data_IF_586953397174
#
_entry.id   IF_586953397174
#
_cell.length_a   1.000
_cell.length_b   1.000
_cell.length_c   1.000
_cell.angle_alpha   90.00
_cell.angle_beta   90.00
_cell.angle_gamma   90.00
#
_symmetry.space_group_name_H-M   'P 1'
#
loop_
_entity.id
_entity.type
_entity.pdbx_description
1 polymer ?
#
# COMPACT_ATOMS: atom_id res chain seq x y z
N UNK A 1 7.06 63.12 22.84
CA UNK A 1 8.14 62.20 22.35
C UNK A 1 8.23 61.13 22.61
N UNK A 2 7.71 59.99 22.39
CA UNK A 2 7.76 58.09 22.71
C UNK A 2 7.94 58.37 21.19
N UNK A 3 8.89 57.35 20.87
CA UNK A 3 9.24 56.88 19.76
C UNK A 3 9.11 55.29 20.11
N UNK A 4 7.76 54.27 19.67
CA UNK A 4 7.77 52.96 20.06
C UNK A 4 8.61 52.18 18.70
N UNK A 5 9.88 51.82 19.20
CA UNK A 5 10.58 50.85 18.27
C UNK A 5 9.86 49.76 17.78
N UNK A 6 9.28 49.45 16.65
CA UNK A 6 9.24 47.57 16.23
C UNK A 6 10.40 46.98 15.83
N UNK A 7 10.19 45.99 16.74
CA UNK A 7 11.25 44.72 17.15
C UNK A 7 10.58 43.89 15.63
N UNK A 8 11.37 44.45 14.50
CA UNK A 8 11.32 43.22 13.39
C UNK A 8 11.98 42.62 13.66
N UNK A 9 11.17 40.87 13.78
CA UNK A 9 12.08 39.60 14.20
C UNK A 9 12.62 39.32 12.93
N UNK A 10 13.51 39.08 12.87
CA UNK A 10 14.79 38.20 11.03
C UNK A 10 14.75 37.31 11.19
N UNK A 11 13.73 36.24 11.12
CA UNK A 11 13.92 34.84 10.92
C UNK A 11 14.78 34.76 10.01
N UNK A 12 15.74 33.93 10.64
CA UNK A 12 17.16 33.94 9.78
C UNK A 12 16.37 32.57 9.17
N UNK A 13 16.94 33.19 7.48
CA UNK A 13 16.59 31.87 6.28
C UNK A 13 18.08 31.16 6.51
N UNK A 14 18.05 30.22 7.07
CA UNK A 14 18.92 29.22 6.67
C UNK A 14 18.52 28.19 6.16
N UNK A 15 17.79 28.59 4.80
CA UNK A 15 17.29 27.21 3.69
C UNK A 15 18.84 26.96 2.74
N UNK A 16 18.95 25.81 3.00
CA UNK A 16 20.24 25.38 2.07
C UNK A 16 20.75 23.91 2.50
N UNK A 17 19.90 23.20 3.28
CA UNK A 17 20.68 21.68 3.86
C UNK A 17 19.08 21.06 4.60
N UNK A 18 17.75 20.88 4.35
CA UNK A 18 16.66 20.53 5.07
C UNK A 18 16.14 19.25 3.53
N UNK A 19 16.26 18.18 4.41
CA UNK A 19 15.28 17.16 4.09
C UNK A 19 15.48 16.71 2.73
N UNK A 20 16.68 15.99 2.23
CA UNK A 20 16.62 14.89 0.69
C UNK A 20 17.13 13.90 1.78
N UNK A 21 16.71 12.60 1.10
CA UNK A 21 17.93 11.31 0.73
C UNK A 21 19.06 11.68 0.43
N UNK A 22 19.97 11.00 1.21
CA UNK A 22 21.44 10.80 0.63
C UNK A 22 21.51 10.53 -0.35
N UNK A 23 22.51 11.15 -1.53
CA UNK A 23 22.51 10.53 -2.64
C UNK A 23 23.23 8.99 -2.88
N UNK A 24 24.24 8.94 -1.43
CA UNK A 24 24.43 7.53 -2.06
C UNK A 24 23.64 6.20 -1.24
N UNK A 25 22.83 6.17 -0.29
CA UNK A 25 21.45 5.90 0.04
C UNK A 25 20.05 5.27 -1.24
N UNK A 26 19.84 6.64 -1.73
CA UNK A 26 18.86 6.83 -2.75
C UNK A 26 19.79 5.58 -3.68
N UNK A 27 21.03 5.54 -4.25
CA UNK A 27 21.80 4.24 -5.50
C UNK A 27 21.55 3.10 -4.53
N UNK A 28 21.87 2.82 -3.36
CA UNK A 28 21.81 2.27 -2.70
C UNK A 28 20.04 1.12 -2.72
N UNK A 29 19.03 2.15 -2.60
CA UNK A 29 17.66 1.55 -2.51
C UNK A 29 17.56 1.21 -4.00
N UNK A 30 18.06 2.20 -4.83
CA UNK A 30 17.50 1.41 -6.41
C UNK A 30 18.16 -0.06 -6.32
N UNK A 31 19.13 -0.52 -6.06
CA UNK A 31 20.07 -1.93 -6.27
C UNK A 31 18.60 -2.63 -5.21
N UNK A 32 18.30 -2.27 -4.11
CA UNK A 32 17.15 -3.26 -3.48
C UNK A 32 16.37 -3.62 -4.11
N UNK A 33 16.04 -2.75 -4.73
CA UNK A 33 14.48 -2.44 -5.27
C UNK A 33 14.43 -3.32 -6.27
N UNK A 34 15.59 -2.92 -7.19
CA UNK A 34 15.83 -3.82 -8.31
C UNK A 34 16.01 -5.60 -7.90
N UNK A 35 16.80 -5.66 -6.99
CA UNK A 35 16.94 -7.13 -6.63
C UNK A 35 15.70 -7.67 -6.00
N UNK A 36 15.18 -6.74 -5.31
CA UNK A 36 13.67 -7.66 -5.31
C UNK A 36 12.25 -7.72 -6.61
N UNK A 37 12.91 -6.49 -7.60
CA UNK A 37 12.01 -7.12 -8.46
C UNK A 37 12.59 -8.32 -9.78
N UNK A 38 14.27 -8.44 -9.44
CA UNK A 38 14.52 -9.58 -9.77
C UNK A 38 14.50 -10.91 -9.38
N UNK A 39 13.61 -11.31 -8.11
CA UNK A 39 13.02 -12.40 -7.69
C UNK A 39 12.37 -13.02 -9.27
N UNK A 40 12.52 -14.29 -9.05
CA UNK A 40 11.96 -15.11 -10.04
C UNK A 40 10.68 -14.93 -9.76
N UNK A 41 9.59 -15.03 -10.28
CA UNK A 41 8.02 -15.15 -10.23
C UNK A 41 7.66 -16.37 -11.21
N UNK A 42 7.34 -17.66 -10.77
CA UNK A 42 6.34 -19.06 -11.68
C UNK A 42 5.62 -19.10 -11.02
N UNK A 43 4.14 -19.81 -12.01
CA UNK A 43 3.43 -19.87 -12.27
C UNK A 43 2.96 -21.02 -11.31
N UNK A 44 4.24 -21.72 -11.22
CA UNK A 44 4.08 -23.09 -10.43
C UNK A 44 4.73 -22.83 -8.61
N UNK A 45 5.64 -21.95 -8.52
CA UNK A 45 6.07 -22.16 -7.49
C UNK A 45 5.53 -20.75 -6.74
N UNK A 46 4.72 -19.98 -7.11
CA UNK A 46 4.42 -18.62 -6.92
C UNK A 46 2.61 -18.30 -6.74
N UNK A 47 1.68 -18.84 -5.57
CA UNK A 47 0.78 -18.11 -5.34
C UNK A 47 -0.12 -16.79 -5.77
N UNK A 48 -0.86 -17.04 -6.44
CA UNK A 48 -1.52 -15.68 -7.20
C UNK A 48 -1.47 -14.62 -6.24
N UNK A 49 -1.75 -15.21 -4.42
CA UNK A 49 -1.24 -13.90 -3.60
C UNK A 49 0.09 -13.39 -3.77
N UNK A 50 1.30 -14.38 -4.13
CA UNK A 50 2.35 -13.66 -4.22
C UNK A 50 2.39 -12.58 -5.63
N UNK A 51 2.13 -13.08 -6.36
CA UNK A 51 2.24 -12.14 -7.92
C UNK A 51 1.22 -11.25 -7.82
N UNK A 52 0.01 -10.96 -6.70
CA UNK A 52 -0.47 -9.77 -6.51
C UNK A 52 0.24 -8.89 -5.37
N UNK A 53 1.32 -9.18 -4.97
CA UNK A 53 2.00 -8.50 -4.11
C UNK A 53 3.55 -7.88 -4.70
N UNK A 54 3.88 -8.56 -5.59
CA UNK A 54 4.75 -8.10 -7.05
C UNK A 54 3.91 -7.12 -7.61
N UNK A 55 2.65 -7.18 -8.04
CA UNK A 55 1.86 -6.21 -8.90
C UNK A 55 2.03 -4.81 -7.91
N UNK A 56 1.57 -5.13 -6.64
CA UNK A 56 1.21 -4.05 -5.83
C UNK A 56 3.16 -3.30 -5.61
N UNK A 57 4.27 -3.51 -5.56
CA UNK A 57 5.25 -3.28 -5.49
C UNK A 57 6.03 -2.69 -6.58
N UNK A 58 5.73 -3.31 -7.81
CA UNK A 58 6.29 -2.75 -9.39
C UNK A 58 5.01 -2.42 -10.63
N UNK A 59 3.86 -2.55 -10.23
CA UNK A 59 2.34 -2.11 -10.75
C UNK A 59 2.79 -2.86 -12.18
N UNK A 60 2.55 -2.17 -13.25
CA UNK A 60 3.21 -2.48 -14.49
C UNK A 60 4.32 -3.60 -14.91
N UNK A 61 5.60 -2.88 -14.75
CA UNK A 61 6.58 -3.49 -14.44
C UNK A 61 7.08 -4.73 -14.08
N UNK A 62 6.45 -5.47 -13.57
CA UNK A 62 6.62 -6.95 -13.09
C UNK A 62 6.17 -8.61 -14.29
N UNK A 63 6.88 -9.24 -13.98
CA UNK A 63 6.63 -10.49 -15.41
C UNK A 63 6.70 -11.71 -14.41
N UNK A 64 5.68 -12.70 -14.67
CA UNK A 64 5.41 -13.75 -14.45
C UNK A 64 5.89 -15.18 -15.62
N UNK A 65 6.98 -15.84 -15.08
CA UNK A 65 7.24 -16.78 -16.26
C UNK A 65 5.72 -18.10 -16.16
N UNK A 66 4.89 -18.17 -16.94
CA UNK A 66 4.06 -19.35 -17.16
C UNK A 66 4.32 -20.28 -17.66
N UNK A 67 4.53 -21.16 -17.14
CA UNK A 67 5.10 -22.22 -16.98
C UNK A 67 4.20 -23.17 -18.27
N UNK A 68 3.20 -22.86 -18.27
CA UNK A 68 2.12 -23.46 -19.14
C UNK A 68 2.24 -23.28 -20.97
N UNK A 69 2.49 -22.03 -20.66
CA UNK A 69 3.02 -21.02 -21.65
C UNK A 69 4.44 -21.24 -22.26
N UNK A 70 5.15 -21.52 -21.36
CA UNK A 70 6.63 -21.46 -21.71
C UNK A 70 7.17 -19.95 -21.95
N UNK A 71 6.52 -19.14 -21.41
CA UNK A 71 6.97 -17.54 -21.86
C UNK A 71 6.67 -16.30 -20.39
N UNK A 72 7.58 -15.76 -20.32
CA UNK A 72 6.96 -14.88 -19.59
C UNK A 72 5.73 -13.81 -20.27
N UNK A 73 5.00 -13.07 -18.66
CA UNK A 73 3.64 -12.88 -19.57
C UNK A 73 3.94 -11.61 -18.18
N UNK A 74 3.29 -10.40 -18.25
CA UNK A 74 3.16 -9.16 -17.36
C UNK A 74 1.98 -9.91 -16.49
N UNK A 75 2.35 -9.34 -15.12
CA UNK A 75 1.85 -10.21 -13.95
C UNK A 75 0.48 -10.04 -14.05
N UNK A 76 -0.07 -8.48 -14.32
CA UNK A 76 -1.56 -8.17 -14.30
C UNK A 76 -2.15 -8.95 -15.42
N UNK A 77 -1.80 -9.20 -16.51
CA UNK A 77 -2.11 -9.74 -17.35
C UNK A 77 -2.44 -11.70 -16.89
N UNK A 78 -1.35 -12.22 -16.55
CA UNK A 78 -1.05 -12.96 -15.71
C UNK A 78 -2.29 -13.30 -14.97
N UNK A 79 -2.77 -12.61 -13.51
CA UNK A 79 -3.85 -12.56 -12.34
C UNK A 79 -5.06 -12.26 -13.21
N UNK A 80 -4.84 -11.79 -14.11
CA UNK A 80 -6.81 -11.42 -15.00
C UNK A 80 -6.98 -12.41 -16.21
N UNK A 81 -5.93 -13.38 -16.38
CA UNK A 81 -6.38 -14.24 -17.56
C UNK A 81 -5.73 -15.68 -17.57
N UNK A 82 -5.20 -16.06 -16.77
CA UNK A 82 -4.61 -17.34 -16.67
C UNK A 82 -3.68 -17.76 -15.21
N UNK A 83 -3.85 -16.74 -13.97
CA UNK A 83 -3.23 -17.30 -12.80
C UNK A 83 -4.58 -18.14 -12.30
N UNK A 84 -4.20 -19.22 -12.14
CA UNK A 84 -4.83 -20.73 -11.50
C UNK A 84 -4.39 -20.63 -10.07
N UNK A 85 -5.50 -21.79 -9.42
CA UNK A 85 -5.67 -22.13 -7.77
C UNK A 85 -6.79 -23.39 -7.93
N UNK A 86 -5.66 -24.77 -7.75
CA UNK A 86 -6.24 -25.97 -7.58
C UNK A 86 -6.95 -26.09 -9.41
N UNK A 87 -6.14 -25.59 -10.28
CA UNK A 87 -6.77 -26.23 -11.41
C UNK A 87 -7.53 -25.69 -11.92
N UNK A 88 -8.12 -24.57 -11.62
CA UNK A 88 -9.14 -23.35 -11.86
C UNK A 88 -8.49 -22.13 -12.21
N UNK A 89 -8.79 -21.41 -12.91
CA UNK A 89 -8.82 -19.88 -13.15
C UNK A 89 -9.16 -18.99 -11.67
N UNK A 90 -8.42 -18.16 -11.10
CA UNK A 90 -8.74 -17.76 -9.55
C UNK A 90 -10.14 -17.10 -10.04
N UNK A 91 -10.51 -16.05 -10.90
CA UNK A 91 -11.43 -15.42 -11.11
C UNK A 91 -13.11 -16.26 -11.60
N UNK A 92 -13.85 -16.21 -10.21
CA UNK A 92 -15.06 -17.30 -10.18
C UNK A 92 -16.12 -16.44 -10.70
N UNK A 93 -16.93 -16.87 -12.06
CA UNK A 93 -18.16 -15.99 -12.11
C UNK A 93 -19.59 -16.62 -11.30
N UNK A 94 -19.72 -15.49 -10.32
CA UNK A 94 -21.00 -15.83 -9.40
C UNK A 94 -21.97 -14.72 -9.47
N UNK A 95 -23.39 -15.25 -10.08
CA UNK A 95 -24.44 -14.03 -10.92
C UNK A 95 -23.50 -12.81 -11.43
N UNK A 96 -22.89 -13.41 -12.48
CA UNK A 96 -22.43 -12.41 -13.40
C UNK A 96 -21.73 -11.23 -12.86
N UNK A 97 -20.52 -11.93 -11.83
CA UNK A 97 -19.66 -11.02 -10.91
C UNK A 97 -18.35 -11.94 -11.02
N UNK A 98 -16.78 -10.82 -11.32
CA UNK A 98 -16.27 -11.40 -11.43
C UNK A 98 -15.36 -11.49 -9.30
N UNK A 99 -15.77 -12.83 -9.03
CA UNK A 99 -15.42 -12.80 -7.50
C UNK A 99 -13.80 -13.56 -7.36
N UNK A 100 -13.19 -13.36 -6.35
CA UNK A 100 -12.24 -14.48 -6.48
C UNK A 100 -12.52 -15.06 -5.04
N UNK A 101 -12.00 -16.12 -4.63
CA UNK A 101 -12.07 -17.29 -3.30
C UNK A 101 -11.47 -16.49 -2.26
N UNK A 102 -12.65 -16.17 -1.07
CA UNK A 102 -11.44 -15.12 -0.30
C UNK A 102 -11.43 -16.12 1.16
N UNK A 103 -10.75 -16.02 1.81
CA UNK A 103 -10.31 -16.60 3.47
C UNK A 103 -11.87 -17.34 3.97
N UNK A 104 -12.06 -18.34 3.82
CA UNK A 104 -12.75 -19.51 4.73
C UNK A 104 -12.45 -20.66 5.72
N UNK A 105 -12.85 -20.86 6.79
CA UNK A 105 -12.82 -21.46 7.82
C UNK A 105 -12.21 -22.31 7.15
N UNK A 106 -10.51 -22.95 7.70
CA UNK A 106 -10.06 -24.30 7.33
C UNK A 106 -9.50 -24.42 5.58
N UNK A 107 -9.62 -23.53 4.88
CA UNK A 107 -9.49 -23.45 3.18
C UNK A 107 -8.29 -23.12 2.90
N UNK A 108 -7.61 -22.82 1.88
CA UNK A 108 -6.25 -22.74 1.73
C UNK A 108 -6.33 -21.24 0.51
N UNK A 109 -7.92 -20.90 0.82
CA UNK A 109 -7.95 -19.19 -0.15
C UNK A 109 -7.18 -18.64 -0.17
N UNK A 110 -6.98 -17.86 1.42
CA UNK A 110 -5.78 -16.54 1.56
C UNK A 110 -4.31 -17.27 0.25
N UNK A 111 -4.26 -18.25 -0.08
CA UNK A 111 -3.34 -18.28 -0.98
C UNK A 111 -3.61 -18.17 -2.52
N UNK A 112 -5.12 -17.24 -2.82
CA UNK A 112 -5.76 -16.54 -3.55
C UNK A 112 -6.05 -15.01 -3.14
N UNK A 113 -6.72 -14.73 -2.58
CA UNK A 113 -7.15 -14.06 -1.74
C UNK A 113 -7.16 -13.67 -0.23
N UNK A 114 -6.58 -13.00 0.57
CA UNK A 114 -6.97 -13.52 1.85
C UNK A 114 -7.83 -12.21 1.94
N UNK A 115 -8.10 -11.34 1.90
CA UNK A 115 -8.92 -10.19 2.48
C UNK A 115 -9.70 -9.54 1.51
N UNK A 116 -10.94 -9.36 1.77
CA UNK A 116 -12.31 -8.43 0.67
C UNK A 116 -11.82 -7.42 0.12
N UNK A 117 -11.73 -7.14 -1.51
CA UNK A 117 -11.09 -5.92 -2.13
C UNK A 117 -9.53 -6.04 -2.10
N UNK A 118 -8.85 -7.10 -2.10
CA UNK A 118 -7.12 -6.94 -2.14
C UNK A 118 -7.04 -6.87 -3.38
N UNK A 119 -7.33 -7.67 -4.70
CA UNK A 119 -7.20 -7.67 -5.81
C UNK A 119 -7.40 -6.21 -6.27
N UNK A 120 -8.53 -5.48 -6.17
CA UNK A 120 -9.11 -4.06 -6.42
C UNK A 120 -8.26 -3.09 -6.46
N UNK A 121 -7.66 -3.48 -4.69
CA UNK A 121 -6.46 -2.29 -4.28
C UNK A 121 -5.17 -2.61 -4.84
N UNK A 122 -4.95 -3.67 -5.57
CA UNK A 122 -3.48 -3.66 -5.68
C UNK A 122 -3.77 -3.39 -7.86
N UNK A 123 -5.04 -3.64 -7.78
CA UNK A 123 -5.54 -2.90 -9.68
C UNK A 123 -5.37 -1.48 -10.07
N UNK A 124 -6.11 -0.85 -8.64
CA UNK A 124 -6.17 0.97 -8.04
C UNK A 124 -4.68 1.09 -8.04
N UNK A 125 -3.80 0.74 -7.14
CA UNK A 125 -2.84 1.15 -6.48
C UNK A 125 -1.62 1.40 -8.12
N UNK A 126 -1.69 0.13 -8.75
CA UNK A 126 -1.24 -0.24 -9.87
C UNK A 126 -1.83 1.07 -11.02
N UNK A 127 -2.70 1.72 -11.01
CA UNK A 127 -3.43 2.63 -12.43
C UNK A 127 -3.66 1.39 -13.20
N UNK A 128 -4.38 0.19 -13.11
CA UNK A 128 -4.87 -0.52 -14.03
C UNK A 128 -6.00 0.12 -14.30
N UNK A 129 -6.23 -0.28 -15.80
CA UNK A 129 -7.63 0.41 -16.27
C UNK A 129 -9.22 -0.22 -15.71
N UNK A 130 -10.15 1.09 -15.44
CA UNK A 130 -11.47 -0.23 -15.54
C UNK A 130 -11.79 -0.78 -16.37
N UNK A 131 -11.31 -0.71 -17.62
CA UNK A 131 -12.01 -1.38 -18.70
C UNK A 131 -11.21 -2.57 -18.82
N UNK A 132 -9.73 -2.40 -18.05
CA UNK A 132 -8.81 -3.63 -18.17
C UNK A 132 -9.45 -5.68 -17.83
N UNK A 133 -9.57 -5.93 -19.35
CA UNK A 133 -10.17 -7.50 -18.86
C UNK A 133 -9.52 -8.68 -17.86
N UNK A 134 -10.76 -9.04 -17.51
CA UNK A 134 -10.84 -10.20 -16.28
C UNK A 134 -11.10 -11.38 -17.09
N UNK A 135 -10.72 -12.53 -17.12
CA UNK A 135 -11.16 -13.82 -17.66
C UNK A 135 -11.59 -14.83 -16.35
N UNK A 136 -12.87 -15.30 -16.07
CA UNK A 136 -13.46 -16.02 -15.04
C UNK A 136 -13.51 -17.25 -15.84
N UNK A 137 -13.88 -18.54 -14.81
CA UNK A 137 -13.29 -19.56 -15.21
C UNK A 137 -14.40 -19.91 -15.77
N UNK A 138 -15.60 -19.73 -16.05
CA UNK A 138 -16.84 -19.78 -16.99
C UNK A 138 -16.24 -19.23 -18.40
N UNK A 139 -15.23 -19.15 -18.93
CA UNK A 139 -14.43 -18.32 -19.92
C UNK A 139 -15.20 -16.92 -19.65
N UNK A 140 -16.20 -16.20 -19.19
CA UNK A 140 -16.70 -15.30 -18.95
C UNK A 140 -15.72 -14.13 -18.81
N UNK A 141 -15.90 -12.94 -20.08
CA UNK A 141 -15.20 -11.96 -19.82
C UNK A 141 -15.81 -10.99 -18.92
N UNK A 142 -14.95 -10.16 -18.20
CA UNK A 142 -15.21 -9.06 -17.02
C UNK A 142 -14.38 -7.59 -17.35
N UNK A 143 -14.70 -7.07 -16.20
CA UNK A 143 -13.67 -6.03 -16.39
C UNK A 143 -13.10 -5.58 -15.01
N UNK A 144 -12.19 -4.55 -14.78
CA UNK A 144 -11.69 -4.37 -13.37
C UNK A 144 -12.87 -3.67 -13.17
N UNK A 145 -13.78 -2.67 -13.86
CA UNK A 145 -14.86 -1.79 -13.69
C UNK A 145 -15.62 -2.77 -13.23
N UNK A 146 -16.23 -3.82 -13.15
CA UNK A 146 -17.13 -4.92 -13.05
C UNK A 146 -16.85 -5.24 -11.45
N UNK A 147 -15.76 -5.14 -11.16
CA UNK A 147 -14.90 -5.80 -10.11
C UNK A 147 -15.83 -4.68 -8.51
N UNK A 148 -15.14 -3.13 -9.41
CA UNK A 148 -15.56 -1.99 -8.81
C UNK A 148 -17.01 -2.10 -8.49
N UNK A 149 -17.59 -2.21 -9.30
CA UNK A 149 -19.05 -1.77 -9.33
C UNK A 149 -19.65 -3.00 -8.10
N UNK A 150 -19.08 -4.05 -8.32
CA UNK A 150 -19.36 -5.44 -6.83
C UNK A 150 -18.83 -4.77 -6.02
N UNK A 151 -18.26 -4.47 -5.43
CA UNK A 151 -17.44 -3.94 -4.42
C UNK A 151 -18.34 -2.50 -3.86
N UNK A 152 -18.57 -1.70 -4.66
CA UNK A 152 -19.45 -0.57 -4.23
C UNK A 152 -20.73 -1.58 -4.14
N UNK A 153 -21.21 -2.31 -4.91
CA UNK A 153 -22.69 -2.44 -3.92
C UNK A 153 -22.88 -3.66 -2.95
N UNK A 154 -21.57 -4.61 -2.89
CA UNK A 154 -21.33 -5.25 -1.53
C UNK A 154 -21.06 -4.66 -0.08
N UNK A 155 -20.50 -3.71 -0.72
CA UNK A 155 -19.89 -2.72 0.39
C UNK A 155 -20.55 -2.66 1.95
N UNK A 156 -19.69 -3.18 3.26
CA UNK A 156 -19.93 -3.17 4.44
C UNK A 156 -19.08 -2.56 5.14
N UNK A 157 -19.85 -1.92 6.56
CA UNK A 157 -18.76 -0.82 7.24
C UNK A 157 -18.43 -1.90 8.42
N UNK A 158 -18.38 -3.18 8.37
CA UNK A 158 -17.67 -4.20 9.20
C UNK A 158 -16.56 -4.86 8.24
N UNK A 159 -16.40 -5.00 6.81
CA UNK A 159 -15.27 -5.25 6.29
C UNK A 159 -13.89 -4.63 6.66
N UNK A 160 -12.76 -5.04 5.97
CA UNK A 160 -11.55 -4.25 6.07
C UNK A 160 -11.91 -3.24 5.59
N UNK A 161 -11.33 -1.66 5.54
CA UNK A 161 -12.53 -0.66 4.65
C UNK A 161 -10.95 -0.29 3.89
N UNK A 162 -9.99 -0.21 4.39
CA UNK A 162 -8.56 0.23 3.77
C UNK A 162 -8.32 -0.17 2.05
N UNK A 163 -8.79 -1.68 1.86
CA UNK A 163 -8.53 -2.16 0.22
C UNK A 163 -9.56 -1.27 -0.47
N UNK A 164 -10.86 -1.11 0.12
CA UNK A 164 -11.84 -0.47 -0.89
C UNK A 164 -11.63 0.65 -0.42
N UNK A 165 -11.19 1.38 0.38
CA UNK A 165 -11.01 2.72 0.39
C UNK A 165 -10.25 3.69 -0.44
N UNK A 166 -8.84 2.58 -1.30
CA UNK A 166 -7.39 3.06 -2.30
C UNK A 166 -8.19 2.78 -3.78
N UNK A 167 -9.14 1.79 -3.74
CA UNK A 167 -9.85 1.58 -4.98
C UNK A 167 -10.83 2.55 -4.98
N UNK A 168 -12.00 3.06 -4.12
CA UNK A 168 -12.60 4.53 -4.07
C UNK A 168 -11.66 5.72 -4.36
N UNK A 169 -10.77 5.77 -3.78
CA UNK A 169 -10.22 7.35 -3.76
C UNK A 169 -9.57 7.34 -5.39
N UNK A 170 -8.92 5.78 -6.10
CA UNK A 170 -8.59 5.63 -7.19
C UNK A 170 -9.52 6.47 -8.39
N UNK A 171 -10.61 5.54 -8.33
CA UNK A 171 -11.62 5.10 -9.49
C UNK A 171 -12.88 6.25 -9.56
N UNK A 172 -13.07 6.74 -7.92
CA UNK A 172 -14.36 6.95 -8.10
C UNK A 172 -14.39 8.78 -7.89
N UNK A 173 -14.95 9.70 -8.46
CA UNK A 173 -14.89 10.94 -7.86
C UNK A 173 -15.45 10.95 -6.49
N UNK A 174 -14.96 12.33 -5.90
CA UNK A 174 -14.95 12.17 -4.40
C UNK A 174 -16.39 12.74 -3.88
N UNK A 175 -17.18 13.22 -4.91
CA UNK A 175 -18.61 14.04 -4.71
C UNK A 175 -19.23 12.63 -5.06
N UNK A 176 -19.47 11.53 -5.73
CA UNK A 176 -20.12 10.59 -6.10
C UNK A 176 -20.61 10.12 -5.26
N UNK A 177 -21.63 9.86 -5.13
CA UNK A 177 -22.61 8.92 -4.09
C UNK A 177 -22.83 7.56 -4.92
N UNK A 178 -22.75 6.18 -4.05
CA UNK A 178 -23.54 5.17 -4.22
C UNK A 178 -24.27 4.60 -3.38
N UNK A 179 -25.11 3.69 -3.67
CA UNK A 179 -26.15 3.03 -3.18
C UNK A 179 -25.54 1.66 -2.63
N UNK A 180 -25.17 1.29 -1.62
CA UNK A 180 -25.18 -0.38 -1.26
C UNK A 180 -26.12 -1.45 -1.18
N UNK A 181 -26.35 -2.33 -1.37
CA UNK A 181 -27.45 -3.68 -1.41
C UNK A 181 -28.38 -3.17 -0.44
N UNK A 182 -27.51 -2.59 0.92
CA UNK A 182 -28.26 -2.46 2.26
C UNK A 182 -29.11 -1.38 2.67
N UNK A 183 -28.85 -1.03 1.13
CA UNK A 183 -29.98 0.69 0.93
C UNK A 183 -29.13 1.68 1.41
N UNK A 184 -28.22 1.62 2.43
CA UNK A 184 -27.37 3.23 2.83
C UNK A 184 -26.46 3.25 1.75
N UNK A 185 -26.50 4.52 1.41
CA UNK A 185 -25.36 5.63 0.42
C UNK A 185 -24.82 5.27 1.27
N UNK A 186 -23.25 5.73 0.55
CA UNK A 186 -21.63 5.94 0.73
C UNK A 186 -21.12 6.95 -0.58
N UNK A 187 -20.21 7.92 0.15
CA UNK A 187 -19.57 8.16 -1.13
C UNK A 187 -17.68 7.91 -0.27
N UNK A 188 -16.49 8.27 -1.12
CA UNK A 188 -15.21 8.03 -0.89
C UNK A 188 -15.09 8.82 0.91
N UNK A 189 -15.69 10.07 0.90
CA UNK A 189 -15.31 10.68 2.52
C UNK A 189 -15.81 9.98 3.56
N UNK A 190 -17.49 9.19 3.43
CA UNK A 190 -18.24 8.33 3.94
C UNK A 190 -16.57 7.04 4.68
N UNK A 191 -16.62 6.42 3.64
CA UNK A 191 -15.97 5.46 4.22
C UNK A 191 -14.21 5.68 4.52
N UNK A 192 -14.40 6.94 4.72
CA UNK A 192 -12.91 7.53 5.11
C UNK A 192 -12.98 7.68 6.91
N UNK A 193 -14.43 8.54 6.50
CA UNK A 193 -14.68 8.69 8.28
C UNK A 193 -14.85 7.62 9.02
N UNK A 194 -15.67 6.42 8.64
CA UNK A 194 -15.68 5.24 9.11
C UNK A 194 -14.29 4.45 9.25
N UNK A 195 -13.10 4.44 8.47
CA UNK A 195 -11.77 3.77 8.74
C UNK A 195 -11.06 4.93 9.95
N UNK A 196 -11.44 5.68 9.50
CA UNK A 196 -10.70 6.64 11.11
C UNK A 196 -11.06 6.88 12.67
N UNK A 197 -12.39 6.24 12.40
CA UNK A 197 -12.92 5.11 14.08
C UNK A 197 -12.85 4.22 14.24
N UNK A 198 -11.60 3.77 13.36
CA UNK A 198 -11.12 2.16 14.08
C UNK A 198 -9.93 2.68 14.33
N UNK A 199 -9.39 1.72 15.72
CA UNK A 199 -7.97 0.96 15.93
C UNK A 199 -7.83 0.40 15.06
N UNK A 200 -6.47 1.01 14.55
CA UNK A 200 -5.55 0.18 13.22
C UNK A 200 -5.07 -0.77 14.04
N UNK A 201 -4.58 -0.93 15.06
CA UNK A 201 -3.75 -2.10 16.09
C UNK A 201 -5.14 -3.19 16.21
N UNK A 202 -6.38 -3.23 15.72
CA UNK A 202 -7.31 -4.27 15.05
C UNK A 202 -7.08 -4.66 13.87
N UNK A 203 -6.99 -4.37 13.40
CA UNK A 203 -7.08 -4.05 11.70
C UNK A 203 -5.68 -5.15 11.71
N UNK A 204 -5.93 -6.17 10.44
CA UNK A 204 -4.94 -6.77 9.69
C UNK A 204 -3.88 -6.69 9.64
N UNK A 205 -2.76 -7.72 9.73
CA UNK A 205 -1.23 -7.39 10.19
C UNK A 205 -1.20 -6.08 11.30
N UNK A 206 -2.10 -5.78 12.24
CA UNK A 206 -1.87 -4.65 13.30
C UNK A 206 -1.78 -3.32 12.78
N UNK A 207 -2.39 -3.13 11.25
CA UNK A 207 -2.62 -1.64 11.26
C UNK A 207 -1.78 -0.87 10.05
N UNK A 208 -0.80 -1.74 9.96
CA UNK A 208 0.03 -0.77 8.36
C UNK A 208 -0.84 -0.33 6.99
N UNK A 209 -1.45 -1.58 7.04
CA UNK A 209 -2.42 -1.81 5.18
C UNK A 209 -3.51 -0.48 5.61
N UNK A 210 -4.33 -0.20 6.86
CA UNK A 210 -5.08 0.35 7.14
C UNK A 210 -4.38 1.76 7.14
N UNK A 211 -3.61 2.27 7.84
CA UNK A 211 -3.01 3.69 7.57
C UNK A 211 -2.39 3.74 6.36
N UNK A 212 -2.09 2.94 5.23
CA UNK A 212 -1.88 3.24 4.05
C UNK A 212 -2.92 3.47 3.06
N UNK A 213 -4.66 2.77 3.50
CA UNK A 213 -5.71 3.01 2.44
C UNK A 213 -6.06 4.40 3.17
N UNK A 214 -6.21 5.23 4.43
CA UNK A 214 -6.38 6.57 4.50
C UNK A 214 -5.35 7.91 3.92
N UNK A 215 -3.99 7.05 3.97
CA UNK A 215 -2.86 8.25 3.37
C UNK A 215 -2.95 8.48 2.03
N UNK A 216 -3.61 7.08 1.26
CA UNK A 216 -4.07 7.49 0.05
C UNK A 216 -4.89 7.67 -0.08
N UNK A 217 -5.96 7.69 0.30
CA UNK A 217 -7.02 8.46 0.06
C UNK A 217 -6.88 9.51 0.32
N UNK A 218 -5.97 10.33 1.62
CA UNK A 218 -5.73 11.80 1.83
C UNK A 218 -5.21 12.41 0.76
N UNK A 219 -4.08 11.80 0.45
CA UNK A 219 -3.35 12.56 -0.52
C UNK A 219 -4.06 12.41 -2.10
N UNK A 220 -4.77 11.47 -2.59
CA UNK A 220 -4.92 12.14 -3.79
C UNK A 220 -6.51 12.97 -3.73
N UNK A 221 -7.14 12.85 -2.96
CA UNK A 221 -8.39 14.02 -2.71
C UNK A 221 -7.52 15.63 -2.41
N UNK A 222 -6.27 15.48 -1.94
CA UNK A 222 -5.39 17.17 -1.99
C UNK A 222 -4.83 16.94 -3.21
N UNK A 223 -4.25 16.27 -4.02
CA UNK A 223 -3.63 16.13 -5.31
C UNK A 223 -4.74 16.34 -5.97
N UNK A 224 -6.08 16.87 -6.07
CA UNK A 224 -7.01 16.67 -7.26
C UNK A 224 -7.79 18.72 -6.28
N UNK A 225 -6.86 19.29 -5.71
CA UNK A 225 -7.41 20.50 -4.94
C UNK A 225 -8.21 20.30 -3.63
N UNK A 226 -8.31 19.24 -3.19
CA UNK A 226 -9.31 19.26 -2.40
C UNK A 226 -8.67 20.01 -0.82
N UNK A 227 -9.24 20.41 0.11
CA UNK A 227 -9.02 21.18 1.46
C UNK A 227 -9.05 20.22 2.61
N UNK A 228 -8.58 20.48 3.37
CA UNK A 228 -8.25 19.86 5.08
C UNK A 228 -8.66 20.53 5.99
N UNK A 229 -10.18 19.96 5.83
CA UNK A 229 -11.44 20.60 6.76
C UNK A 229 -12.48 19.39 6.53
N UNK A 230 -13.41 19.17 7.88
CA UNK A 230 -14.14 17.85 8.19
C UNK A 230 -13.36 17.10 8.29
N UNK A 231 -13.52 16.01 7.79
CA UNK A 231 -12.98 14.20 7.81
C UNK A 231 -11.75 14.28 7.24
N UNK A 232 -11.42 15.43 6.25
CA UNK A 232 -9.88 15.37 5.99
C UNK A 232 -8.97 15.70 6.54
N UNK A 233 -9.52 16.51 7.35
CA UNK A 233 -8.32 17.34 8.43
C UNK A 233 -8.40 16.09 9.76
N UNK A 234 -9.66 15.07 9.58
CA UNK A 234 -9.38 14.35 11.21
C UNK A 234 -8.29 12.91 10.27
N UNK A 235 -8.45 12.97 8.87
CA UNK A 235 -7.62 12.13 8.60
C UNK A 235 -6.12 12.26 8.29
N UNK A 236 -6.12 13.62 8.49
CA UNK A 236 -4.81 13.71 9.12
C UNK A 236 -4.18 13.69 10.35
N UNK A 237 -4.77 14.31 11.05
CA UNK A 237 -4.81 13.78 12.32
C UNK A 237 -4.10 12.40 12.79
N UNK A 238 -5.11 11.59 12.74
CA UNK A 238 -5.62 10.29 12.91
C UNK A 238 -4.12 10.16 12.47
N UNK A 239 -3.38 10.32 11.05
CA UNK A 239 -2.16 9.44 10.60
C UNK A 239 -0.88 9.73 11.27
N UNK A 240 -1.54 11.60 11.85
CA UNK A 240 -0.06 11.87 12.74
C UNK A 240 0.05 11.51 13.88
N UNK A 241 -1.04 10.84 14.64
CA UNK A 241 -1.12 10.28 15.60
C UNK A 241 -0.20 8.96 15.61
N UNK A 242 -0.41 8.18 14.48
CA UNK A 242 0.17 6.96 14.06
C UNK A 242 1.70 6.70 13.99
N UNK A 243 1.81 7.83 13.26
CA UNK A 243 3.60 8.90 12.74
C UNK A 243 4.10 9.15 14.29
N UNK A 244 3.64 10.07 14.92
CA UNK A 244 4.50 10.05 16.45
C UNK A 244 4.51 8.55 17.41
N UNK A 245 3.86 7.83 17.45
CA UNK A 245 3.33 6.35 17.77
C UNK A 245 4.22 5.19 17.49
N UNK A 246 4.61 5.52 16.03
CA UNK A 246 5.92 4.58 15.29
C UNK A 246 7.05 5.04 15.29
N UNK A 247 7.20 6.69 15.66
CA UNK A 247 8.46 7.49 15.84
C UNK A 247 8.86 6.76 17.33
N UNK A 248 8.45 6.94 18.55
CA UNK A 248 8.31 6.86 19.40
C UNK A 248 8.23 5.27 19.66
N UNK A 249 8.36 4.18 18.83
CA UNK A 249 8.83 2.98 18.87
C UNK A 249 9.71 2.52 17.92
N UNK A 250 10.23 3.47 17.49
CA UNK A 250 11.60 3.40 16.78
C UNK A 250 12.53 2.73 17.73
N UNK A 251 13.26 1.79 16.95
CA UNK A 251 14.26 1.35 17.11
C UNK A 251 15.46 2.41 17.55
N UNK A 252 16.94 1.90 18.52
CA UNK A 252 17.98 3.16 18.42
C UNK A 252 18.68 2.52 16.81
N UNK A 253 18.66 1.52 16.26
CA UNK A 253 19.03 0.89 14.65
C UNK A 253 18.17 1.53 13.94
N UNK A 254 17.05 2.07 13.57
CA UNK A 254 16.11 3.12 12.97
C UNK A 254 15.20 2.03 12.64
N UNK A 255 15.36 0.88 12.83
CA UNK A 255 14.30 -0.08 12.30
C UNK A 255 12.60 -0.01 13.02
N UNK A 256 11.66 -0.20 12.42
CA UNK A 256 10.23 0.11 12.92
C UNK A 256 10.09 -1.36 13.80
N UNK A 257 9.49 -0.97 15.16
CA UNK A 257 8.70 -1.95 16.20
C UNK A 257 8.36 -3.28 15.04
N UNK A 258 8.57 -4.56 15.57
CA UNK A 258 7.92 -6.05 15.69
C UNK A 258 6.92 -5.83 16.42
N UNK A 259 6.44 -4.93 17.20
CA UNK A 259 5.06 -4.76 18.05
C UNK A 259 4.19 -3.72 17.30
N UNK A 260 4.50 -3.55 16.50
CA UNK A 260 3.66 -2.31 15.75
C UNK A 260 3.27 -0.97 16.54
N UNK A 261 2.45 -0.61 16.32
CA UNK A 261 1.67 0.36 17.54
C UNK A 261 1.45 0.52 18.75
N UNK A 262 1.86 -1.42 19.34
CA UNK A 262 1.20 -1.83 20.79
C UNK A 262 2.45 -1.08 21.78
N UNK A 263 3.68 -1.60 21.33
CA UNK A 263 4.92 -1.62 22.01
C UNK A 263 6.00 -1.29 21.42
N UNK A 264 7.64 -1.19 21.79
CA UNK A 264 8.46 -0.77 21.63
C UNK A 264 8.82 -2.09 21.84
N UNK A 265 9.57 -3.03 20.42
CA UNK A 265 9.92 -4.26 20.24
C UNK A 265 10.69 -4.29 19.28
N UNK A 266 12.38 -4.96 19.26
CA UNK A 266 13.10 -4.81 18.16
C UNK A 266 12.99 -6.33 17.67
N UNK A 267 12.74 -5.96 16.22
CA UNK A 267 12.90 -7.54 15.20
C UNK A 267 14.01 -8.23 15.60
N UNK A 268 13.76 -9.62 15.37
CA UNK A 268 14.67 -10.50 16.37
C UNK A 268 15.52 -11.54 14.88
N UNK A 269 14.54 -11.27 13.48
CA UNK A 269 14.64 -12.03 12.36
C UNK A 269 14.98 -10.87 11.03
N UNK A 270 16.17 -10.82 10.23
CA UNK A 270 15.84 -10.30 9.02
C UNK A 270 14.07 -10.51 8.36
N UNK A 271 13.55 -11.56 8.02
CA UNK A 271 12.63 -11.79 7.54
C UNK A 271 11.25 -10.66 8.64
N UNK A 272 11.80 -10.57 10.45
CA UNK A 272 10.57 -9.92 10.87
C UNK A 272 10.90 -8.15 10.69
N UNK A 273 12.48 -8.09 10.81
CA UNK A 273 12.83 -6.93 10.63
C UNK A 273 12.10 -5.93 8.94
N UNK A 274 12.54 -6.72 7.92
CA UNK A 274 12.02 -6.48 6.45
C UNK A 274 10.71 -6.07 6.38
N UNK A 275 10.05 -6.46 7.47
CA UNK A 275 8.27 -7.10 6.90
C UNK A 275 7.91 -5.69 8.32
N UNK A 276 8.06 -5.68 9.47
CA UNK A 276 7.97 -4.49 10.15
C UNK A 276 8.28 -2.98 9.73
N UNK A 277 9.35 -3.17 9.33
CA UNK A 277 9.92 -1.33 8.79
C UNK A 277 9.56 -1.58 7.34
N UNK A 278 9.78 -2.24 6.47
CA UNK A 278 8.97 -2.00 5.09
C UNK A 278 7.60 -1.33 5.53
N UNK A 279 6.57 -2.58 6.12
CA UNK A 279 4.97 -2.05 6.33
C UNK A 279 4.87 -0.52 6.84
N UNK A 280 5.68 -0.14 7.69
CA UNK A 280 5.79 1.07 8.16
C UNK A 280 6.18 2.34 7.64
N UNK A 281 7.16 1.99 6.89
CA UNK A 281 7.60 3.19 5.41
C UNK A 281 6.46 2.69 4.19
N UNK A 282 5.61 1.64 4.21
CA UNK A 282 4.97 1.75 2.75
C UNK A 282 3.82 2.87 3.06
N UNK A 283 2.93 3.04 4.03
CA UNK A 283 2.03 3.85 4.15
C UNK A 283 2.61 5.34 4.94
N UNK A 284 4.15 5.83 5.50
CA UNK A 284 4.53 6.50 5.38
C UNK A 284 4.98 7.26 4.54
N UNK A 285 5.08 6.66 3.22
CA UNK A 285 5.35 6.78 1.78
C UNK A 285 4.27 7.60 1.38
N UNK A 286 3.42 7.45 1.77
CA UNK A 286 2.09 8.62 1.45
C UNK A 286 1.68 10.02 2.00
N UNK A 287 1.72 9.46 3.55
CA UNK A 287 1.71 10.00 4.68
C UNK A 287 2.35 11.44 4.87
N UNK A 288 3.68 11.13 4.73
CA UNK A 288 4.38 12.04 4.53
C UNK A 288 5.12 13.03 3.09
N UNK A 289 5.35 14.29 3.52
CA UNK A 289 5.75 15.26 2.52
C UNK A 289 7.04 14.45 2.20
N UNK A 290 7.24 15.16 1.14
CA UNK A 290 9.01 14.66 0.44
C UNK A 290 10.33 15.38 1.53
N UNK A 291 9.64 16.24 1.82
CA UNK A 291 10.73 16.99 2.91
C UNK A 291 11.04 16.23 4.40
N UNK A 292 9.52 15.25 5.05
CA UNK A 292 9.13 14.84 5.87
C UNK A 292 9.98 13.50 5.83
N UNK A 293 9.89 13.44 4.79
CA UNK A 293 10.76 11.80 4.24
C UNK A 293 12.19 11.79 4.46
N UNK A 294 12.56 13.34 4.22
CA UNK A 294 14.18 13.18 4.64
C UNK A 294 14.42 13.63 5.97
N UNK A 295 13.52 13.06 6.94
CA UNK A 295 14.22 13.50 8.23
C UNK A 295 14.68 12.58 9.02
N UNK A 296 16.04 12.54 9.65
CA UNK A 296 17.02 12.07 10.34
C UNK A 296 16.08 10.62 10.54
N UNK A 297 15.33 10.29 11.27
CA UNK A 297 14.51 9.45 11.85
C UNK A 297 13.84 8.15 10.87
N UNK A 298 13.40 9.11 9.79
CA UNK A 298 13.14 8.07 8.56
C UNK A 298 14.01 7.69 7.76
N UNK A 299 15.05 8.35 7.51
CA UNK A 299 15.93 8.37 6.88
C UNK A 299 16.91 6.91 7.05
N UNK A 300 17.16 6.64 8.59
CA UNK A 300 17.36 5.97 9.49
C UNK A 300 16.61 4.53 9.26
N UNK A 301 15.49 4.71 8.85
CA UNK A 301 14.74 3.60 8.78
C UNK A 301 15.05 3.21 7.83
N UNK A 302 14.90 3.88 6.91
CA UNK A 302 15.52 3.34 5.15
C UNK A 302 16.89 2.47 5.15
N UNK A 303 17.53 3.62 5.10
CA UNK A 303 19.31 2.78 5.68
C UNK A 303 19.24 1.41 6.10
N UNK A 304 18.74 1.89 7.00
CA UNK A 304 18.34 -0.01 8.31
C UNK A 304 17.32 -1.16 7.21
N UNK A 305 16.40 -0.66 6.76
CA UNK A 305 15.41 -1.53 5.70
C UNK A 305 16.33 -1.95 4.71
N UNK A 306 17.08 -1.16 4.08
CA UNK A 306 18.43 -1.03 2.81
C UNK A 306 19.18 -1.79 3.25
N UNK A 307 20.02 -1.91 4.25
CA UNK A 307 21.11 -2.96 4.52
C UNK A 307 20.68 -3.96 4.88
N UNK A 308 19.67 -4.51 5.60
CA UNK A 308 19.50 -5.98 5.55
C UNK A 308 18.52 -6.55 3.99
N UNK A 309 18.55 -5.78 3.25
CA UNK A 309 17.82 -6.02 1.78
C UNK A 309 19.19 -6.71 0.88
N UNK A 310 20.35 -5.66 1.14
CA UNK A 310 21.26 -5.83 0.69
C UNK A 310 22.20 -7.13 1.46
N UNK A 311 22.17 -7.53 2.32
CA UNK A 311 22.88 -8.37 3.04
C UNK A 311 22.56 -9.58 2.78
N UNK A 312 20.74 -10.06 2.88
CA UNK A 312 19.87 -11.52 2.63
C UNK A 312 19.84 -11.47 1.24
N UNK A 313 19.74 -12.63 1.06
CA UNK A 313 18.75 -13.32 -0.09
C UNK A 313 17.76 -13.09 0.21
N UNK A 314 16.77 -13.16 -1.20
CA UNK A 314 15.24 -12.87 -1.29
C UNK A 314 14.44 -13.44 -0.36
N UNK A 315 14.77 -15.34 -0.46
CA UNK A 315 14.48 -16.36 -0.22
C UNK A 315 14.16 -15.85 1.31
N UNK A 316 15.19 -15.20 2.33
CA UNK A 316 15.17 -15.25 3.82
C UNK A 316 13.79 -14.18 3.94
N UNK A 317 13.15 -13.14 3.25
CA UNK A 317 12.13 -12.22 4.05
C UNK A 317 10.84 -13.09 3.47
N UNK A 318 9.58 -12.50 4.10
CA UNK A 318 8.13 -13.19 3.66
C UNK A 318 7.85 -12.40 2.53
N UNK A 319 7.08 -13.09 1.33
CA UNK A 319 6.88 -13.18 0.24
C UNK A 319 6.00 -11.62 0.10
N UNK A 320 4.83 -11.16 1.55
CA UNK A 320 4.51 -9.91 1.60
C UNK A 320 5.27 -9.29 2.08
N UNK A 321 6.06 -9.17 2.58
CA UNK A 321 7.41 -8.34 3.49
C UNK A 321 8.46 -7.86 2.62
N UNK A 322 8.66 -8.74 2.02
CA UNK A 322 9.82 -8.25 0.42
C UNK A 322 9.19 -7.26 -0.29
N UNK A 323 7.79 -7.34 -0.47
CA UNK A 323 7.39 -6.80 -2.08
C UNK A 323 6.76 -5.47 -0.93
N UNK A 324 5.90 -5.38 -0.25
CA UNK A 324 5.91 -4.27 0.87
C UNK A 324 6.93 -2.89 1.43
N UNK A 325 8.01 -3.94 1.48
CA UNK A 325 9.44 -3.14 1.22
C UNK A 325 9.92 -2.55 0.17
N UNK A 326 10.19 -3.19 -0.80
CA UNK A 326 10.70 -2.76 -1.98
C UNK A 326 9.08 -1.57 -2.73
N UNK A 327 7.96 -1.75 -2.50
CA UNK A 327 7.15 -0.64 -2.53
C UNK A 327 7.09 0.79 -1.85
N UNK A 328 7.38 0.52 -0.54
CA UNK A 328 8.45 1.57 0.45
C UNK A 328 8.60 2.36 -0.11
N UNK A 329 10.02 1.82 -0.63
CA UNK A 329 11.35 1.94 -1.28
C UNK A 329 11.10 3.08 -2.60
N UNK A 330 10.73 2.38 -3.18
CA UNK A 330 10.16 2.64 -4.46
C UNK A 330 9.08 4.27 -4.82
N UNK A 331 8.25 4.01 -4.12
CA UNK A 331 7.56 5.47 -3.22
C UNK A 331 8.40 6.40 -3.11
N UNK A 332 9.44 6.05 -1.90
CA UNK A 332 9.94 7.01 -1.58
C UNK A 332 10.95 7.12 -2.75
N UNK A 333 11.52 6.57 -3.26
CA UNK A 333 12.28 7.53 -4.37
C UNK A 333 11.77 7.86 -5.60
N UNK A 334 10.32 7.94 -5.79
CA UNK A 334 9.18 8.55 -6.28
C UNK A 334 9.08 10.13 -5.94
N UNK A 335 8.80 9.98 -4.77
CA UNK A 335 8.61 11.10 -4.06
C UNK A 335 9.93 12.37 -3.93
N UNK A 336 11.27 11.62 -3.88
CA UNK A 336 12.49 12.83 -3.31
C UNK A 336 13.08 12.49 -4.56
N UNK A 337 12.86 11.90 -5.81
CA UNK A 337 13.94 12.42 -6.98
C UNK A 337 13.20 13.32 -7.61
N UNK A 338 12.32 14.05 -7.41
CA UNK A 338 11.86 15.41 -8.10
C UNK A 338 12.61 16.68 -6.94
N UNK A 339 13.91 17.41 -7.68
CA UNK A 339 14.36 18.26 -7.15
C UNK A 339 15.35 18.55 -8.39
#
# INVERSE_FOLDING_TARGET
MKTSLTALLAISLASSALGKIPQPLALRMDKVIEKARMRALTSEANTPWVVMHAVVAFERDIEVLDLKKKKKVNAIDYLTASAEFEGQLIYQDRKGVPTLKTRARGDKSFLVQDHVDQFLFAYADAGVSLDHEIISRSGRKFSVGDKLKHARKGFREDQELAWTLVALAHYVPFEEQWRADTGKKYDTEEVLRLAIQRDPRRETEGGPHHLYGVAYALRRYLDQGGKLSGTWRKAREYLDEYLAISRKHQQEDGAFSAGGFHRSLRPRTPRHLVSSTGHALEWMSLALTSEELGQDWVVKAIERLVTDMEKFPTEVFSDGGLYHAAHALRRIREATSGN
#
